data_IF_468476028072
#
_entry.id   IF_468476028072
#
_cell.length_a   1.000
_cell.length_b   1.000
_cell.length_c   1.000
_cell.angle_alpha   90.00
_cell.angle_beta   90.00
_cell.angle_gamma   90.00
#
_symmetry.space_group_name_H-M   'P 1'
#
loop_
_entity.id
_entity.type
_entity.pdbx_description
1 polymer ?
#
# COMPACT_ATOMS: atom_id res chain seq x y z
N UNK A 1 6.25 -12.21 18.03
CA UNK A 1 5.65 -11.80 19.28
C UNK A 1 4.87 -10.86 19.72
N UNK A 2 4.39 -9.73 18.98
CA UNK A 2 3.01 -8.84 19.05
C UNK A 2 1.84 -9.63 18.75
N UNK A 3 1.71 -10.42 17.53
CA UNK A 3 0.80 -11.40 16.88
C UNK A 3 0.49 -12.56 18.15
N UNK A 4 1.71 -13.07 18.65
CA UNK A 4 1.64 -14.35 18.91
C UNK A 4 0.40 -13.88 20.56
N UNK A 5 0.66 -12.52 21.19
CA UNK A 5 0.02 -12.08 22.31
C UNK A 5 -1.17 -12.11 21.58
N UNK A 6 -1.63 -11.00 20.26
CA UNK A 6 -3.18 -11.18 19.89
C UNK A 6 -3.40 -12.15 19.77
N UNK A 7 -3.21 -13.29 19.34
CA UNK A 7 -3.36 -14.75 19.06
C UNK A 7 -4.03 -15.77 20.60
N UNK A 8 -2.94 -15.15 21.84
CA UNK A 8 -2.69 -16.03 22.98
C UNK A 8 -3.84 -15.24 23.88
N UNK A 9 -4.52 -14.25 23.17
CA UNK A 9 -5.55 -13.31 23.99
C UNK A 9 -6.51 -13.91 23.26
N UNK A 10 -6.74 -13.60 21.67
CA UNK A 10 -7.93 -14.25 21.25
C UNK A 10 -8.82 -15.72 21.52
N UNK A 11 -7.95 -16.79 22.19
CA UNK A 11 -8.03 -18.17 22.45
C UNK A 11 -8.13 -18.14 23.96
N UNK A 12 -7.40 -17.45 24.49
CA UNK A 12 -8.06 -16.98 25.64
C UNK A 12 -8.99 -16.68 26.45
N UNK A 13 -9.40 -15.56 25.48
CA UNK A 13 -10.21 -14.72 26.25
C UNK A 13 -11.88 -15.26 25.85
N UNK A 14 -12.56 -15.87 27.32
CA UNK A 14 -14.16 -16.83 27.33
C UNK A 14 -15.00 -16.19 26.72
N UNK A 15 -15.12 -14.94 26.50
CA UNK A 15 -16.52 -14.15 26.18
C UNK A 15 -15.86 -13.20 24.34
N UNK A 16 -14.69 -14.17 23.82
CA UNK A 16 -14.01 -13.63 22.47
C UNK A 16 -15.06 -13.13 21.46
N UNK A 17 -16.31 -13.87 21.55
CA UNK A 17 -17.64 -13.83 20.56
C UNK A 17 -18.27 -12.73 20.85
N UNK A 18 -18.58 -11.56 22.16
CA UNK A 18 -18.87 -10.68 22.52
C UNK A 18 -18.23 -9.59 22.66
N UNK A 19 -17.17 -9.42 21.97
CA UNK A 19 -16.20 -8.07 22.03
C UNK A 19 -15.44 -7.92 20.65
N UNK A 20 -15.09 -6.67 20.69
CA UNK A 20 -14.21 -6.70 19.65
C UNK A 20 -12.81 -6.48 19.59
N UNK A 21 -12.08 -7.01 19.27
CA UNK A 21 -10.42 -6.54 19.47
C UNK A 21 -10.10 -5.40 18.93
N UNK A 22 -9.84 -4.58 18.95
CA UNK A 22 -8.97 -3.38 18.63
C UNK A 22 -7.68 -3.45 18.79
N UNK A 23 -6.66 -2.98 17.47
CA UNK A 23 -5.55 -2.90 17.76
C UNK A 23 -5.65 -1.22 17.28
N UNK A 24 -4.00 -0.72 17.71
CA UNK A 24 -3.72 0.84 17.60
C UNK A 24 -2.20 0.78 17.24
N UNK A 25 -1.60 0.74 16.64
CA UNK A 25 -0.17 0.25 16.48
C UNK A 25 0.49 1.53 16.25
N UNK A 26 1.13 1.90 17.21
CA UNK A 26 2.44 3.05 16.86
C UNK A 26 3.44 2.77 15.64
N UNK A 27 4.11 3.60 14.99
CA UNK A 27 5.05 3.18 13.99
C UNK A 27 6.14 3.75 14.76
N UNK A 28 6.65 3.53 16.14
CA UNK A 28 8.29 4.55 16.34
C UNK A 28 9.28 3.67 15.90
N UNK A 29 9.35 2.00 15.25
CA UNK A 29 10.43 1.18 14.75
C UNK A 29 10.38 1.29 13.24
N UNK A 30 8.93 1.75 13.00
CA UNK A 30 8.54 1.55 11.56
C UNK A 30 7.85 0.24 10.93
N UNK A 31 7.67 -1.02 12.02
CA UNK A 31 6.51 -1.83 11.67
C UNK A 31 5.48 -1.49 12.12
N UNK A 32 4.64 -0.48 12.04
CA UNK A 32 3.29 -0.49 12.70
C UNK A 32 2.11 -0.90 11.69
N UNK A 33 2.78 -1.23 10.14
CA UNK A 33 1.85 -1.85 9.54
C UNK A 33 2.34 -2.98 9.14
N UNK A 34 3.18 -3.79 9.36
CA UNK A 34 3.51 -5.06 9.52
C UNK A 34 2.93 -5.80 11.09
N UNK A 35 2.82 -5.09 12.15
CA UNK A 35 1.98 -5.34 13.32
C UNK A 35 0.69 -5.20 13.16
N UNK A 36 0.19 -4.52 12.46
CA UNK A 36 -1.27 -4.09 12.02
C UNK A 36 -1.93 -5.84 11.09
N UNK A 37 -0.86 -5.92 10.25
CA UNK A 37 -1.33 -6.92 8.98
C UNK A 37 -1.29 -8.43 10.03
N UNK A 38 -0.29 -8.36 10.63
CA UNK A 38 0.05 -10.05 11.80
C UNK A 38 -0.78 -10.16 12.96
N UNK A 39 -1.53 -9.04 13.20
CA UNK A 39 -2.53 -8.94 14.28
C UNK A 39 -3.87 -9.40 13.91
N UNK A 40 -3.92 -8.93 12.29
CA UNK A 40 -5.47 -9.27 11.71
C UNK A 40 -5.38 -10.85 11.36
N UNK A 41 -4.36 -11.18 11.59
CA UNK A 41 -3.94 -12.65 11.26
C UNK A 41 -3.91 -13.42 12.41
N UNK A 42 -3.61 -13.01 13.37
CA UNK A 42 -3.98 -13.41 14.59
C UNK A 42 -5.31 -13.41 15.35
N UNK A 43 -6.45 -12.91 14.45
CA UNK A 43 -7.81 -12.66 15.27
C UNK A 43 -7.91 -11.43 15.76
N UNK A 44 -7.46 -10.06 15.42
CA UNK A 44 -7.90 -8.77 15.67
C UNK A 44 -9.42 -8.53 14.37
N UNK A 45 -10.05 -7.68 15.20
CA UNK A 45 -11.56 -7.47 14.54
C UNK A 45 -11.16 -6.02 13.80
N UNK A 46 -10.56 -5.53 14.35
CA UNK A 46 -10.18 -3.74 14.04
C UNK A 46 -8.63 -3.29 14.21
N UNK A 47 -8.58 -2.65 13.11
CA UNK A 47 -7.36 -1.52 13.02
C UNK A 47 -7.69 -0.38 13.28
N UNK A 48 -7.20 0.53 14.04
CA UNK A 48 -7.16 2.11 14.01
C UNK A 48 -5.83 2.36 14.04
N UNK A 49 -6.06 3.73 13.06
CA UNK A 49 -4.87 4.18 12.38
C UNK A 49 -5.26 5.36 11.71
N UNK A 50 -4.09 5.56 10.97
CA UNK A 50 -4.43 7.23 10.38
C UNK A 50 -4.08 7.27 8.73
N UNK A 51 -4.68 8.27 7.63
CA UNK A 51 -4.11 8.48 6.58
C UNK A 51 -2.95 8.65 6.44
N UNK A 52 -1.93 7.80 6.02
CA UNK A 52 -0.09 8.39 5.34
C UNK A 52 0.02 7.73 6.84
N UNK A 53 -0.71 7.34 7.99
CA UNK A 53 0.50 7.03 9.15
C UNK A 53 0.26 8.78 9.85
N UNK A 54 -0.11 9.43 9.59
CA UNK A 54 -0.49 10.97 10.29
C UNK A 54 -0.69 10.78 11.83
N UNK A 55 0.05 10.91 12.91
CA UNK A 55 -0.14 11.01 14.16
C UNK A 55 1.07 11.36 15.08
N UNK A 56 0.68 10.84 16.64
CA UNK A 56 1.95 11.54 17.43
C UNK A 56 3.15 11.14 16.73
N UNK A 57 4.66 11.84 17.07
CA UNK A 57 5.85 11.49 17.22
C UNK A 57 6.73 10.63 16.26
N UNK A 58 6.55 9.56 15.75
CA UNK A 58 6.56 8.93 14.42
C UNK A 58 5.46 8.82 13.94
N UNK A 59 3.99 8.25 14.20
CA UNK A 59 2.96 8.51 13.58
C UNK A 59 2.43 7.29 14.40
N UNK A 60 1.11 6.78 13.37
CA UNK A 60 0.35 5.47 13.53
C UNK A 60 0.68 4.22 12.43
N UNK A 61 0.03 3.63 12.60
CA UNK A 61 -0.13 2.46 10.81
C UNK A 61 -0.70 3.27 10.25
N UNK A 62 -0.12 3.33 8.75
CA UNK A 62 -0.77 3.74 8.01
C UNK A 62 -1.95 3.03 7.48
N UNK A 63 -3.37 3.70 7.52
CA UNK A 63 -4.23 2.59 7.16
C UNK A 63 -4.40 2.57 5.38
N UNK A 64 -4.10 3.45 4.75
CA UNK A 64 -3.78 3.57 3.02
C UNK A 64 -2.34 2.26 2.35
N UNK A 65 -1.81 2.68 3.66
CA UNK A 65 -0.50 1.43 3.23
C UNK A 65 -1.17 -0.39 3.49
N UNK A 66 -1.83 -0.25 4.88
CA UNK A 66 -2.75 -1.69 5.18
C UNK A 66 -3.57 -1.94 4.21
N UNK A 67 -5.05 -1.28 3.99
CA UNK A 67 -5.75 -1.67 3.00
C UNK A 67 -4.91 -1.57 1.99
N UNK A 68 -3.66 -1.28 0.79
CA UNK A 68 -3.49 -1.13 0.06
C UNK A 68 -2.86 -3.13 -0.18
N UNK A 69 -1.99 -3.36 0.99
CA UNK A 69 -1.44 -4.40 1.29
C UNK A 69 -2.50 -5.35 1.08
N UNK A 70 -3.44 -5.38 1.71
CA UNK A 70 -4.86 -6.59 1.69
C UNK A 70 -5.56 -6.49 0.32
N UNK A 71 -5.81 -5.37 0.04
CA UNK A 71 -6.16 -5.69 -1.65
C UNK A 71 -5.41 -6.22 -2.38
N UNK A 72 -3.75 -6.22 -2.78
CA UNK A 72 -2.55 -6.76 -3.14
C UNK A 72 -2.83 -8.26 -2.88
N UNK A 73 -2.91 -8.87 -1.92
CA UNK A 73 -3.52 -9.97 -1.28
C UNK A 73 -4.49 -10.61 -1.76
N UNK A 74 -5.85 -10.44 -2.52
CA UNK A 74 -7.40 -10.44 -2.81
C UNK A 74 -8.35 -10.03 -1.79
N UNK A 75 -7.67 -9.57 -0.52
CA UNK A 75 -8.36 -9.43 0.50
C UNK A 75 -9.16 -7.54 0.21
N UNK A 76 -10.49 -7.55 0.13
CA UNK A 76 -11.10 -6.30 0.29
C UNK A 76 -11.13 -5.69 1.55
N UNK A 77 -10.18 -4.38 1.78
CA UNK A 77 -10.41 -4.01 3.01
C UNK A 77 -11.53 -3.07 3.20
N UNK A 78 -12.80 -2.88 2.16
CA UNK A 78 -14.07 -2.39 2.39
C UNK A 78 -13.59 -0.40 2.45
N UNK A 79 -12.22 -0.16 1.92
CA UNK A 79 -12.19 1.13 1.81
C UNK A 79 -11.78 1.61 0.11
N UNK A 80 -12.63 2.52 0.07
CA UNK A 80 -12.08 2.63 -1.75
C UNK A 80 -11.44 3.72 -2.00
N UNK A 81 -9.75 3.64 -2.39
CA UNK A 81 -8.99 4.52 -3.10
C UNK A 81 -8.93 4.87 -4.66
N UNK A 82 -9.85 4.81 -4.96
CA UNK A 82 -10.59 4.68 -6.34
C UNK A 82 -9.47 6.20 -7.42
N UNK A 83 -9.19 6.58 -6.36
CA UNK A 83 -8.94 8.42 -6.49
C UNK A 83 -7.86 8.88 -5.70
N UNK A 84 -6.52 8.12 -5.06
CA UNK A 84 -5.47 7.90 -4.46
C UNK A 84 -5.15 9.36 -4.65
N UNK A 85 -5.00 9.99 -5.43
CA UNK A 85 -4.64 11.24 -5.71
C UNK A 85 -5.21 12.20 -5.41
N UNK A 86 -6.29 12.04 -4.83
CA UNK A 86 -7.24 13.28 -4.72
C UNK A 86 -7.10 12.92 -3.03
N UNK A 87 -7.32 12.11 -2.19
CA UNK A 87 -6.99 11.24 -0.80
C UNK A 87 -5.99 12.36 -0.66
N UNK A 88 -4.61 12.00 -1.41
CA UNK A 88 -3.12 12.62 -1.23
C UNK A 88 -3.60 14.04 -0.62
N UNK A 89 -3.83 14.96 -1.96
CA UNK A 89 -3.93 16.16 -1.75
C UNK A 89 -5.17 16.87 -0.80
N UNK A 90 -6.62 15.98 -0.10
CA UNK A 90 -7.06 16.51 1.00
C UNK A 90 -6.13 16.55 2.52
N UNK A 91 -5.41 14.98 2.41
CA UNK A 91 -4.33 14.59 3.51
C UNK A 91 -3.75 15.64 3.67
N UNK A 92 -2.45 16.48 2.38
CA UNK A 92 -1.52 17.06 2.69
C UNK A 92 -2.17 18.71 2.84
N UNK A 93 -3.68 18.95 2.44
CA UNK A 93 -4.20 20.12 2.74
C UNK A 93 -4.16 20.38 4.27
N UNK A 94 -5.04 19.21 4.36
CA UNK A 94 -5.57 19.43 6.14
C UNK A 94 -4.49 19.43 6.95
N UNK A 95 -3.54 18.92 6.61
CA UNK A 95 -2.21 18.06 7.39
C UNK A 95 -0.64 19.26 7.83
N UNK A 96 -0.97 19.74 6.69
CA UNK A 96 -0.02 21.01 6.04
C UNK A 96 1.11 20.23 6.14
N UNK A 97 1.44 18.64 6.01
CA UNK A 97 2.16 17.88 5.51
C UNK A 97 2.65 17.18 4.53
N UNK A 98 3.41 17.00 3.38
CA UNK A 98 3.36 16.52 2.30
C UNK A 98 3.68 14.57 2.57
N UNK A 99 2.93 14.27 1.46
CA UNK A 99 3.07 12.75 1.05
C UNK A 99 4.73 12.30 0.96
N UNK A 100 5.54 11.56 1.30
CA UNK A 100 6.08 10.92 0.52
C UNK A 100 6.48 10.62 -0.51
N UNK A 101 7.43 11.17 -1.54
CA UNK A 101 7.21 10.31 -2.85
C UNK A 101 7.63 9.37 -3.47
N UNK A 102 7.91 8.59 -2.29
CA UNK A 102 8.16 7.07 -2.28
C UNK A 102 7.72 6.39 -1.06
N UNK A 103 6.07 7.10 -0.54
CA UNK A 103 5.29 6.23 -0.45
C UNK A 103 4.74 5.24 -0.80
N UNK A 104 4.90 3.96 -0.11
CA UNK A 104 3.92 2.84 -0.73
C UNK A 104 2.15 2.95 -1.31
N UNK A 105 1.87 2.81 -2.59
CA UNK A 105 1.01 3.47 -3.41
C UNK A 105 0.77 4.09 -3.51
N UNK A 106 0.90 5.17 -2.75
CA UNK A 106 0.46 6.62 -2.65
C UNK A 106 1.08 7.51 -3.16
N UNK A 107 2.77 7.33 -3.13
CA UNK A 107 3.63 8.32 -3.27
C UNK A 107 3.52 8.62 -5.09
N UNK A 108 4.18 9.57 -5.70
CA UNK A 108 4.33 10.39 -7.36
C UNK A 108 5.22 9.26 -7.66
N UNK A 109 6.66 8.65 -6.93
CA UNK A 109 7.43 7.86 -7.21
C UNK A 109 7.13 5.96 -7.26
N UNK A 110 6.29 5.63 -6.70
CA UNK A 110 5.53 4.43 -6.09
C UNK A 110 5.59 3.71 -7.17
N UNK A 111 4.75 3.92 -8.75
CA UNK A 111 4.93 3.27 -9.88
C UNK A 111 5.84 3.56 -10.81
N UNK A 112 6.69 3.90 -10.54
CA UNK A 112 7.68 4.73 -11.53
C UNK A 112 8.94 4.20 -11.68
N UNK A 113 9.76 3.17 -13.08
CA UNK A 113 10.51 2.66 -13.17
C UNK A 113 11.69 3.66 -14.23
N UNK A 114 12.63 3.93 -13.34
CA UNK A 114 14.35 4.27 -13.83
C UNK A 114 15.11 3.65 -14.33
N UNK A 115 15.17 2.38 -13.74
CA UNK A 115 16.54 1.41 -14.56
C UNK A 115 15.71 0.78 -15.89
N UNK A 116 16.78 1.23 -16.72
CA UNK A 116 16.53 0.45 -17.91
C UNK A 116 15.83 -1.32 -18.27
N UNK A 117 16.10 -1.98 -17.45
CA UNK A 117 16.10 -3.17 -17.42
C UNK A 117 14.61 -3.50 -16.84
N UNK A 118 14.09 -2.96 -15.97
CA UNK A 118 12.94 -3.02 -15.60
C UNK A 118 11.96 -2.06 -15.98
N UNK A 119 12.30 -1.11 -16.95
CA UNK A 119 11.70 -0.60 -18.02
C UNK A 119 11.20 -1.42 -19.29
N UNK A 120 12.31 -2.04 -19.52
CA UNK A 120 12.39 -3.50 -20.65
C UNK A 120 10.94 -4.19 -20.23
N UNK A 121 11.48 -5.00 -18.76
CA UNK A 121 10.28 -5.78 -18.53
C UNK A 121 8.65 -5.33 -18.38
N UNK A 122 8.65 -4.39 -17.75
CA UNK A 122 7.49 -3.81 -17.93
C UNK A 122 6.90 -3.37 -19.14
N UNK A 123 7.43 -2.70 -19.87
CA UNK A 123 6.97 -2.84 -21.81
C UNK A 123 6.94 -4.25 -22.15
N UNK A 124 7.36 -5.24 -22.00
CA UNK A 124 6.82 -6.68 -22.52
C UNK A 124 6.17 -7.15 -21.80
N UNK A 125 5.79 -6.80 -20.75
CA UNK A 125 4.96 -6.93 -19.85
C UNK A 125 3.42 -6.18 -20.67
N UNK A 126 3.00 -4.88 -21.00
CA UNK A 126 2.06 -4.31 -21.43
C UNK A 126 2.40 -4.97 -22.71
N UNK A 127 2.95 -5.11 -23.87
CA UNK A 127 2.83 -5.60 -24.66
C UNK A 127 2.30 -7.24 -24.62
N UNK A 128 2.65 -8.36 -23.98
CA UNK A 128 1.99 -9.44 -23.96
C UNK A 128 0.74 -9.24 -22.85
N UNK A 129 0.05 -8.49 -22.59
CA UNK A 129 -0.79 -8.48 -22.42
C UNK A 129 -2.22 -8.52 -23.11
N UNK A 130 -3.48 -9.10 -22.68
CA UNK A 130 -4.27 -8.97 -23.29
C UNK A 130 -5.55 -8.39 -22.95
N UNK A 131 -6.89 -7.85 -23.21
CA UNK A 131 -7.93 -7.55 -23.01
C UNK A 131 -8.85 -8.51 -21.64
N UNK A 132 -9.06 -8.49 -20.51
CA UNK A 132 -9.79 -9.34 -20.06
C UNK A 132 -8.21 -10.69 -19.20
N UNK A 133 -7.21 -9.77 -19.23
CA UNK A 133 -5.99 -11.00 -17.96
C UNK A 133 -6.54 -10.59 -16.79
N UNK A 134 -5.70 -11.17 -16.39
CA UNK A 134 -5.33 -10.94 -14.74
C UNK A 134 -3.88 -10.00 -14.60
N UNK A 135 -4.19 -9.13 -13.65
CA UNK A 135 -2.78 -8.16 -13.60
C UNK A 135 -1.86 -9.24 -13.16
N UNK A 136 -0.50 -9.00 -14.00
CA UNK A 136 0.72 -10.08 -13.75
C UNK A 136 1.40 -8.85 -14.52
N UNK A 137 2.08 -7.89 -13.91
CA UNK A 137 2.68 -7.14 -14.65
C UNK A 137 4.09 -6.71 -13.75
N UNK A 138 5.52 -7.04 -14.55
CA UNK A 138 6.76 -6.92 -13.61
C UNK A 138 6.67 -5.33 -12.77
N UNK A 139 7.04 -5.39 -11.67
CA UNK A 139 7.62 -4.61 -10.66
C UNK A 139 5.90 -3.80 -10.22
N UNK A 140 5.22 -4.22 -10.95
CA UNK A 140 3.58 -3.41 -10.74
C UNK A 140 2.76 -4.48 -9.62
N UNK A 141 2.70 -4.44 -8.76
CA UNK A 141 1.71 -5.19 -8.18
C UNK A 141 0.45 -5.43 -7.84
N UNK A 142 -0.34 -3.92 -8.29
CA UNK A 142 -1.55 -3.78 -8.43
C UNK A 142 -1.18 -3.10 -10.46
N UNK A 143 -2.82 -2.92 -10.79
CA UNK A 143 -3.16 -1.74 -11.69
C UNK A 143 -2.92 -0.40 -11.35
N UNK A 144 -2.15 0.71 -11.35
CA UNK A 144 -2.39 2.00 -11.02
C UNK A 144 -3.21 2.75 -11.49
N UNK A 145 -4.43 2.10 -12.41
CA UNK A 145 -5.74 2.55 -12.89
C UNK A 145 -6.84 1.98 -11.83
N UNK A 146 -6.35 0.90 -10.89
CA UNK A 146 -7.31 0.77 -9.80
C UNK A 146 -7.57 1.74 -8.97
N UNK A 147 -6.51 2.63 -8.25
CA UNK A 147 -6.73 3.80 -7.68
C UNK A 147 -6.52 4.87 -8.36
N UNK A 148 -6.74 5.42 -9.35
CA UNK A 148 -6.81 6.26 -10.46
C UNK A 148 -5.52 6.88 -10.69
N UNK A 149 -4.46 6.12 -10.98
CA UNK A 149 -3.29 6.63 -11.48
C UNK A 149 -3.36 6.44 -12.75
N UNK A 150 -2.40 6.84 -13.45
CA UNK A 150 -1.89 6.61 -15.00
C UNK A 150 -0.93 5.79 -15.45
N UNK A 151 -0.85 5.15 -16.92
CA UNK A 151 0.76 5.06 -16.86
C UNK A 151 1.64 5.58 -17.27
N UNK A 152 1.45 6.86 -17.71
CA UNK A 152 2.62 7.90 -17.92
C UNK A 152 3.12 7.70 -16.69
N UNK A 153 3.74 7.77 -15.41
CA UNK A 153 4.28 7.96 -14.77
C UNK A 153 4.91 6.83 -14.39
N UNK A 154 4.74 6.15 -15.00
CA UNK A 154 5.33 4.36 -14.97
C UNK A 154 6.88 4.46 -15.43
N UNK A 155 7.20 4.84 -16.46
CA UNK A 155 8.53 4.90 -17.27
C UNK A 155 8.38 6.45 -17.73
N UNK A 156 10.20 6.92 -17.10
CA UNK A 156 10.53 8.14 -16.93
C UNK A 156 12.28 7.56 -17.24
N UNK A 157 12.42 8.58 -18.18
CA UNK A 157 13.68 8.34 -19.36
C UNK A 157 14.18 9.43 -18.50
N UNK A 158 15.89 8.83 -18.01
CA UNK A 158 16.91 9.72 -17.51
C UNK A 158 18.17 8.69 -17.98
N UNK A 159 19.40 9.55 -17.29
CA UNK A 159 20.47 9.05 -17.52
C UNK A 159 20.48 7.65 -17.16
N UNK A 160 19.85 6.22 -16.67
CA UNK A 160 20.01 5.10 -16.45
C UNK A 160 19.02 4.28 -17.44
N UNK A 161 18.59 5.21 -18.03
CA UNK A 161 17.53 4.46 -19.03
C UNK A 161 18.01 4.40 -20.48
N UNK A 162 17.62 3.06 -20.62
CA UNK A 162 18.29 2.10 -21.96
C UNK A 162 17.40 2.48 -22.93
N UNK A 163 17.68 1.89 -24.25
CA UNK A 163 16.88 2.00 -25.58
C UNK A 163 15.19 1.71 -25.30
N UNK A 164 15.12 0.72 -24.58
CA UNK A 164 13.53 0.47 -24.23
C UNK A 164 12.79 1.50 -23.74
N UNK A 165 13.77 1.88 -22.44
CA UNK A 165 12.81 3.41 -22.24
C UNK A 165 12.63 4.28 -23.04
N UNK A 166 13.74 4.52 -23.78
CA UNK A 166 13.30 6.15 -24.66
C UNK A 166 12.20 5.71 -25.99
N UNK A 167 11.83 4.32 -26.28
CA UNK A 167 10.94 4.22 -27.18
C UNK A 167 9.86 3.66 -26.58
N UNK A 168 9.31 4.25 -25.57
CA UNK A 168 8.03 3.97 -24.83
C UNK A 168 7.34 5.17 -25.02
#
# INVERSE_FOLDING_TARGET
VYADQIEWFCRHFSRRADVTISVHPHNDRGTGVASAELAVMAGADRVEGCLFGNGERTGNVCLVTLAMNLYSQGVDPQLRFTQMNRVVEIVENCNQLPVHPRHPWAGSLAYTAFSGSHQDAIKKGFDARKPGDRWQMPYLPIDPQDIGCSYEAVIRVNSQSGKSGSAW
#
